data_IF_040194936885
#
_entry.id   IF_040194936885
#
_cell.length_a   1.000
_cell.length_b   1.000
_cell.length_c   1.000
_cell.angle_alpha   90.00
_cell.angle_beta   90.00
_cell.angle_gamma   90.00
#
_symmetry.space_group_name_H-M   'P 1'
#
loop_
_entity.id
_entity.type
_entity.pdbx_description
1 polymer ?
#
# COMPACT_ATOMS: atom_id res chain seq x y z
N UNK A 1 -7.53 11.32 -3.39
CA UNK A 1 -6.74 10.66 -4.09
C UNK A 1 -5.61 9.52 -3.51
N UNK A 2 -5.78 8.94 -3.97
CA UNK A 2 -4.74 7.31 -3.32
C UNK A 2 -3.90 8.22 -2.60
N UNK A 3 -3.04 8.60 -3.05
CA UNK A 3 -1.81 9.30 -2.16
C UNK A 3 -2.43 10.00 -0.51
N UNK A 4 -3.96 10.62 -0.41
CA UNK A 4 -4.61 11.12 0.38
C UNK A 4 -5.01 10.09 1.47
N UNK A 5 -5.31 8.76 0.79
CA UNK A 5 -5.36 7.69 1.73
C UNK A 5 -4.27 6.97 2.60
N UNK A 6 -3.50 6.99 1.78
CA UNK A 6 -2.08 6.49 2.30
C UNK A 6 -1.47 7.60 3.36
N UNK A 7 -1.64 8.61 3.10
CA UNK A 7 -1.02 9.50 4.51
C UNK A 7 -2.00 9.47 5.32
N UNK A 8 -3.67 9.15 5.34
CA UNK A 8 -4.41 9.49 6.47
C UNK A 8 -4.12 7.69 7.30
N UNK A 9 -4.07 6.96 6.29
CA UNK A 9 -3.96 5.84 7.09
C UNK A 9 -2.54 5.72 7.54
N UNK A 10 -1.57 5.92 7.54
CA UNK A 10 -0.39 6.52 8.12
C UNK A 10 -0.61 7.03 9.76
N UNK A 11 -1.22 8.08 9.48
CA UNK A 11 -1.36 9.11 10.73
C UNK A 11 -2.78 8.13 11.34
N UNK A 12 -2.86 7.64 11.25
CA UNK A 12 -4.25 6.28 12.10
C UNK A 12 -3.11 5.37 12.57
N UNK A 13 -1.87 5.10 11.86
CA UNK A 13 -0.91 3.93 12.70
C UNK A 13 -1.01 2.91 11.79
N UNK A 14 -1.20 2.96 10.79
CA UNK A 14 -1.02 1.91 9.49
C UNK A 14 0.57 1.88 9.02
N UNK A 15 1.19 1.25 8.72
CA UNK A 15 2.61 1.15 8.17
C UNK A 15 2.31 1.63 6.95
N UNK A 16 2.11 1.74 6.01
CA UNK A 16 1.46 1.75 4.68
C UNK A 16 2.31 3.42 3.54
N UNK A 17 3.50 2.85 2.48
CA UNK A 17 3.81 4.13 2.10
C UNK A 17 3.30 3.88 0.81
N UNK A 18 4.11 4.89 -0.08
CA UNK A 18 4.36 4.92 -1.71
C UNK A 18 5.14 5.50 -2.41
N UNK A 19 5.37 4.76 -3.82
CA UNK A 19 6.38 5.51 -4.43
C UNK A 19 6.18 5.63 -5.87
N UNK A 20 6.34 6.23 -7.11
CA UNK A 20 5.26 6.51 -8.19
C UNK A 20 6.60 6.34 -9.17
N UNK A 21 6.45 5.91 -10.21
CA UNK A 21 7.09 6.59 -11.54
C UNK A 21 7.13 7.39 -11.83
N UNK A 22 7.35 7.95 -13.38
CA UNK A 22 7.11 8.81 -14.24
C UNK A 22 5.61 8.85 -14.51
N UNK A 23 4.64 8.15 -14.01
CA UNK A 23 3.18 7.90 -14.52
C UNK A 23 2.23 8.00 -13.18
N UNK A 24 1.05 7.49 -13.99
CA UNK A 24 -0.04 7.93 -12.68
C UNK A 24 -0.14 6.20 -11.83
N UNK A 25 0.60 5.36 -11.58
CA UNK A 25 0.61 4.21 -11.28
C UNK A 25 1.47 4.48 -9.98
N UNK A 26 0.64 4.66 -8.45
CA UNK A 26 1.15 4.23 -7.63
C UNK A 26 1.83 2.87 -6.75
N UNK A 27 2.90 2.74 -6.49
CA UNK A 27 3.28 1.41 -5.80
C UNK A 27 3.42 1.94 -4.26
N UNK A 28 2.37 0.72 -3.48
CA UNK A 28 1.90 0.51 -2.53
C UNK A 28 3.30 -0.45 -1.65
N UNK A 29 3.79 0.10 -0.31
CA UNK A 29 4.66 -0.62 0.44
C UNK A 29 4.27 -1.24 1.29
N UNK A 30 4.17 -1.83 2.17
CA UNK A 30 3.15 -2.21 3.67
C UNK A 30 3.70 -3.45 3.67
N UNK A 31 3.68 -3.84 5.46
CA UNK A 31 4.19 -5.20 5.57
C UNK A 31 2.91 -6.26 5.30
N UNK A 32 3.44 -7.37 5.54
CA UNK A 32 2.63 -8.83 5.26
C UNK A 32 1.53 -8.71 5.80
N UNK A 33 1.65 -8.50 7.60
CA UNK A 33 0.60 -8.55 8.71
C UNK A 33 -0.39 -7.14 8.63
N UNK A 34 0.00 -6.25 7.90
CA UNK A 34 -1.25 -5.40 7.54
C UNK A 34 -1.76 -5.68 6.02
N UNK A 35 -1.84 -6.30 5.48
CA UNK A 35 -2.34 -6.59 4.09
C UNK A 35 -3.72 -6.65 3.95
N UNK A 36 -4.52 -7.08 5.29
CA UNK A 36 -5.94 -7.32 5.37
C UNK A 36 -6.27 -5.56 5.05
N UNK A 37 -5.82 -5.03 6.30
CA UNK A 37 -5.80 -3.81 6.28
C UNK A 37 -6.25 -2.91 5.06
N UNK A 38 -5.11 -2.94 4.25
CA UNK A 38 -4.18 -2.36 3.27
C UNK A 38 -5.60 -2.40 2.19
N UNK A 39 -6.40 -3.84 2.00
CA UNK A 39 -6.90 -4.66 1.11
C UNK A 39 -8.54 -3.60 1.34
N UNK A 40 -8.73 -4.03 2.15
CA UNK A 40 -10.14 -2.79 2.94
C UNK A 40 -10.04 -1.48 2.31
N UNK A 41 -8.89 -0.91 1.79
CA UNK A 41 -8.65 0.90 1.23
C UNK A 41 -8.54 0.77 -0.08
N UNK A 42 -8.20 -0.60 -0.51
CA UNK A 42 -7.83 -0.86 -2.00
C UNK A 42 -7.81 -1.94 -2.53
N UNK A 43 -8.76 -2.09 -2.86
CA UNK A 43 -9.43 -3.82 -3.18
C UNK A 43 -9.21 -4.18 -4.47
N UNK A 44 -8.82 -3.28 -5.65
CA UNK A 44 -8.36 -3.39 -6.84
C UNK A 44 -6.63 -3.57 -6.95
N UNK A 45 -5.79 -3.28 -5.84
CA UNK A 45 -4.18 -3.26 -5.65
C UNK A 45 -4.19 -5.17 -6.00
N UNK A 46 -3.07 -5.02 -6.70
CA UNK A 46 -2.28 -6.04 -7.18
C UNK A 46 -1.28 -6.33 -5.97
N UNK A 47 -1.32 -7.26 -5.36
CA UNK A 47 -0.07 -7.64 -4.04
C UNK A 47 0.80 -8.54 -4.56
N UNK A 48 2.60 -7.96 -4.60
CA UNK A 48 3.42 -8.46 -5.16
C UNK A 48 4.26 -9.37 -3.97
N UNK A 49 4.82 -10.18 -3.68
CA UNK A 49 6.49 -10.60 -2.82
C UNK A 49 7.70 -10.44 -3.70
N UNK A 50 7.77 -9.15 -3.25
CA UNK A 50 9.08 -8.88 -3.87
C UNK A 50 10.26 -9.78 -3.96
N UNK A 51 10.46 -10.28 -2.70
CA UNK A 51 11.16 -11.15 -2.09
C UNK A 51 10.97 -13.19 -2.21
N UNK A 52 9.85 -13.33 -2.24
CA UNK A 52 9.50 -14.69 -2.24
C UNK A 52 8.35 -14.68 -1.21
N UNK A 53 7.58 -16.07 -0.64
CA UNK A 53 6.96 -16.28 0.39
C UNK A 53 7.36 -17.16 1.59
N UNK A 54 8.84 -17.25 1.66
CA UNK A 54 9.64 -17.65 2.31
C UNK A 54 9.33 -17.24 4.05
#
# INVERSE_FOLDING_TARGET
MAMQTVWKLRAQGLPVYFTMDAGPNLKLLFEKASANDVLAHFPDIEVIHPFGLT
#
